data_IF_276131440420
#
_entry.id   IF_276131440420
#
_cell.length_a   1.000
_cell.length_b   1.000
_cell.length_c   1.000
_cell.angle_alpha   90.00
_cell.angle_beta   90.00
_cell.angle_gamma   90.00
#
_symmetry.space_group_name_H-M   'P 1'
#
loop_
_entity.id
_entity.type
_entity.pdbx_description
1 polymer ?
#
# COMPACT_ATOMS: atom_id res chain seq x y z
N UNK A 1 -7.04 -17.92 -13.60
CA UNK A 1 -8.32 -18.42 -12.73
C UNK A 1 -8.79 -17.10 -12.23
N UNK A 2 -10.42 -16.96 -12.63
CA UNK A 2 -10.86 -15.42 -11.94
C UNK A 2 -11.79 -15.74 -10.96
N UNK A 3 -11.50 -14.94 -9.76
CA UNK A 3 -12.20 -15.39 -8.32
C UNK A 3 -13.08 -13.50 -8.32
N UNK A 4 -14.35 -13.54 -7.96
CA UNK A 4 -14.92 -12.44 -7.62
C UNK A 4 -15.95 -12.74 -6.77
N UNK A 5 -15.67 -11.17 -5.92
CA UNK A 5 -16.42 -11.25 -4.39
C UNK A 5 -17.58 -10.36 -5.25
N UNK A 6 -18.98 -10.47 -4.86
CA UNK A 6 -19.69 -9.19 -5.21
C UNK A 6 -20.84 -8.61 -3.67
N UNK A 7 -20.87 -7.75 -3.38
CA UNK A 7 -21.76 -6.90 -2.41
C UNK A 7 -22.54 -6.22 -2.76
N UNK A 8 -23.65 -5.76 -1.77
CA UNK A 8 -24.11 -4.50 -1.46
C UNK A 8 -24.71 -3.94 0.11
N UNK A 9 -24.04 -2.81 0.48
CA UNK A 9 -23.76 -1.72 0.17
C UNK A 9 -22.59 -0.71 0.44
N UNK A 10 -22.07 -0.05 -0.78
CA UNK A 10 -20.79 0.92 0.08
C UNK A 10 -21.53 1.87 0.95
N UNK A 11 -20.76 2.65 1.47
CA UNK A 11 -21.21 3.59 2.22
C UNK A 11 -21.93 4.51 1.45
N UNK A 12 -22.95 5.35 2.89
CA UNK A 12 -23.80 6.44 2.15
C UNK A 12 -23.31 7.67 1.73
N UNK A 13 -22.24 7.97 2.55
CA UNK A 13 -21.58 9.08 2.61
C UNK A 13 -20.06 9.25 1.41
N UNK A 14 -20.37 8.38 0.54
CA UNK A 14 -19.14 8.36 -0.72
C UNK A 14 -19.81 9.94 -1.53
N UNK A 15 -18.38 9.98 -1.67
CA UNK A 15 -18.55 11.28 -3.08
C UNK A 15 -19.08 10.36 -4.56
N UNK A 16 -18.46 9.80 -4.84
CA UNK A 16 -19.32 8.37 -5.40
C UNK A 16 -19.46 7.35 -5.82
N UNK A 17 -20.37 6.52 -6.03
CA UNK A 17 -21.27 5.20 -5.34
C UNK A 17 -21.31 5.07 -4.38
N UNK A 18 -22.65 6.21 -4.03
CA UNK A 18 -22.94 6.43 -2.20
C UNK A 18 -24.07 4.98 -2.58
N UNK A 19 -23.92 4.18 -1.50
CA UNK A 19 -24.83 3.13 -1.53
C UNK A 19 -25.02 2.51 -2.61
N UNK A 20 -23.69 2.29 -3.70
CA UNK A 20 -23.59 1.29 -4.74
C UNK A 20 -23.24 -0.23 -4.24
N UNK A 21 -23.59 -1.05 -5.10
CA UNK A 21 -22.93 -2.00 -4.69
C UNK A 21 -21.03 -2.03 -5.28
N UNK A 22 -21.04 -3.05 -4.74
CA UNK A 22 -19.47 -3.13 -4.71
C UNK A 22 -19.17 -5.02 -5.70
N UNK A 23 -17.66 -4.36 -6.19
CA UNK A 23 -17.26 -5.88 -6.41
C UNK A 23 -15.72 -5.78 -6.42
N UNK A 24 -15.06 -6.88 -6.33
CA UNK A 24 -13.94 -7.24 -6.57
C UNK A 24 -13.27 -8.46 -6.99
N UNK A 25 -12.74 -8.08 -8.16
CA UNK A 25 -12.28 -8.98 -9.07
C UNK A 25 -10.76 -9.64 -9.18
N UNK A 26 -10.29 -10.59 -8.63
CA UNK A 26 -8.84 -10.98 -8.92
C UNK A 26 -8.88 -11.82 -10.06
N UNK A 27 -7.61 -11.81 -11.33
CA UNK A 27 -7.49 -12.92 -11.79
C UNK A 27 -6.06 -13.60 -10.97
N UNK A 28 -5.67 -14.55 -10.97
CA UNK A 28 -4.88 -15.63 -10.82
C UNK A 28 -4.37 -16.49 -11.72
N UNK A 29 -2.94 -16.25 -12.16
CA UNK A 29 -2.47 -17.17 -13.35
C UNK A 29 -1.59 -17.78 -12.35
N UNK A 30 -1.52 -19.19 -12.70
CA UNK A 30 -0.26 -20.19 -12.36
C UNK A 30 0.64 -20.76 -12.88
N UNK A 31 0.67 -20.04 -14.61
CA UNK A 31 0.67 -20.89 -15.40
C UNK A 31 2.62 -21.11 -15.48
N UNK A 32 2.73 -21.80 -16.38
CA UNK A 32 4.41 -21.87 -16.64
C UNK A 32 4.96 -20.91 -17.33
N UNK A 33 5.76 -20.09 -16.56
CA UNK A 33 6.96 -18.65 -17.37
C UNK A 33 7.35 -18.88 -18.24
N UNK A 34 8.38 -18.10 -19.16
CA UNK A 34 8.85 -18.62 -20.21
C UNK A 34 10.40 -18.77 -19.53
N UNK A 35 11.11 -18.65 -18.34
CA UNK A 35 12.18 -18.63 -17.65
C UNK A 35 11.60 -20.81 -16.65
N UNK A 36 10.31 -21.13 -17.18
CA UNK A 36 9.91 -22.31 -16.89
C UNK A 36 10.02 -22.37 -14.58
N UNK A 37 9.68 -21.28 -14.49
CA UNK A 37 8.99 -20.81 -13.28
C UNK A 37 7.60 -21.16 -12.62
N UNK A 38 6.82 -21.14 -12.26
CA UNK A 38 5.28 -21.07 -11.92
C UNK A 38 4.72 -19.65 -11.79
N UNK A 39 4.19 -18.84 -12.41
CA UNK A 39 3.63 -17.48 -12.18
C UNK A 39 3.32 -17.58 -10.87
N UNK A 40 3.61 -16.05 -9.92
CA UNK A 40 3.06 -15.75 -8.66
C UNK A 40 2.26 -14.42 -8.84
N UNK A 41 1.21 -14.94 -8.06
CA UNK A 41 0.34 -13.12 -8.23
C UNK A 41 1.12 -12.04 -7.34
N UNK A 42 1.18 -10.69 -8.08
CA UNK A 42 1.60 -9.70 -7.16
C UNK A 42 0.57 -9.15 -6.03
N UNK A 43 1.19 -9.32 -4.77
CA UNK A 43 0.49 -8.04 -3.61
C UNK A 43 0.72 -6.71 -3.53
N UNK A 44 -0.60 -6.29 -2.70
CA UNK A 44 -0.14 -5.15 -2.43
C UNK A 44 -0.60 -4.67 -1.01
N UNK A 45 -0.51 -3.66 -0.34
CA UNK A 45 -1.14 -2.82 0.75
C UNK A 45 -1.41 -1.36 0.56
N UNK A 46 -1.97 -1.28 1.49
CA UNK A 46 -2.00 0.01 1.71
C UNK A 46 -3.32 0.18 2.89
N UNK A 47 -3.13 1.59 3.42
CA UNK A 47 -4.10 1.51 4.51
C UNK A 47 -5.61 1.76 4.29
N UNK A 48 -6.53 1.15 5.13
CA UNK A 48 -8.13 0.76 4.40
C UNK A 48 -8.40 2.14 4.28
N UNK A 49 -8.47 3.28 4.93
CA UNK A 49 -8.75 4.60 5.11
C UNK A 49 -7.29 5.22 5.17
N UNK A 50 -7.62 6.84 4.41
CA UNK A 50 -6.01 7.76 4.28
C UNK A 50 -7.23 9.10 4.74
N UNK A 51 -6.66 10.24 5.64
CA UNK A 51 -7.17 10.87 5.92
C UNK A 51 -6.60 11.97 5.49
N UNK A 52 -6.93 12.70 4.72
CA UNK A 52 -6.65 13.90 3.64
C UNK A 52 -7.59 15.19 4.40
N UNK A 53 -6.60 16.58 3.95
CA UNK A 53 -7.22 17.69 4.13
C UNK A 53 -7.79 17.67 2.93
N UNK A 54 -8.87 18.75 2.75
CA UNK A 54 -9.86 19.29 1.99
C UNK A 54 -8.93 20.37 1.09
N UNK A 55 -8.75 20.05 -0.14
CA UNK A 55 -8.09 21.22 -1.25
C UNK A 55 -6.57 21.42 -1.09
N UNK A 56 -6.39 20.13 -0.66
CA UNK A 56 -4.82 20.05 -0.68
C UNK A 56 -4.54 18.57 -1.34
N UNK A 57 -3.10 18.97 -2.29
CA UNK A 57 -2.58 17.96 -3.35
C UNK A 57 -2.17 16.94 -2.73
N UNK A 58 -2.91 15.70 -2.17
CA UNK A 58 -2.56 14.55 -1.95
C UNK A 58 -1.77 13.58 -2.99
N UNK A 59 -0.76 12.84 -2.89
CA UNK A 59 0.48 12.17 -3.33
C UNK A 59 0.09 10.92 -2.57
N UNK A 60 -0.15 9.63 -3.01
CA UNK A 60 -0.11 8.26 -2.74
C UNK A 60 0.12 7.51 -3.19
N UNK A 61 1.32 6.65 -2.59
CA UNK A 61 1.52 5.77 -3.37
C UNK A 61 1.16 4.24 -2.86
N UNK A 62 0.69 3.34 -4.01
CA UNK A 62 0.07 1.77 -3.40
C UNK A 62 1.56 0.87 -2.93
N UNK A 63 1.55 0.15 -2.14
CA UNK A 63 2.64 -0.82 -2.25
C UNK A 63 2.25 -1.77 -3.22
N UNK A 64 3.11 -1.99 -3.92
CA UNK A 64 3.16 -3.15 -4.83
C UNK A 64 4.16 -4.18 -4.84
N UNK A 65 4.57 -5.46 -4.78
CA UNK A 65 5.40 -6.23 -4.43
C UNK A 65 5.18 -7.88 -5.03
N UNK A 66 5.95 -8.12 -6.08
CA UNK A 66 6.02 -9.57 -6.57
C UNK A 66 7.29 -10.71 -6.20
N UNK A 67 6.93 -11.75 -6.19
CA UNK A 67 7.89 -12.91 -6.44
C UNK A 67 8.83 -13.04 -7.57
N UNK A 68 8.14 -12.69 -8.99
CA UNK A 68 8.86 -13.30 -9.86
C UNK A 68 9.79 -11.71 -10.01
N UNK A 69 11.29 -12.36 -10.28
CA UNK A 69 12.34 -11.47 -10.47
C UNK A 69 12.55 -10.58 -12.19
N UNK A 70 11.65 -11.11 -12.69
CA UNK A 70 11.61 -10.94 -13.83
C UNK A 70 10.66 -9.60 -13.84
N UNK A 71 9.50 -9.47 -13.47
CA UNK A 71 7.88 -9.18 -13.94
C UNK A 71 7.95 -7.94 -13.39
N UNK A 72 7.35 -7.18 -14.47
CA UNK A 72 7.03 -5.25 -14.57
C UNK A 72 6.25 -5.38 -13.80
N UNK A 73 5.49 -4.56 -12.61
CA UNK A 73 4.58 -4.18 -11.92
C UNK A 73 4.03 -2.90 -12.33
N UNK A 74 2.75 -2.51 -12.92
CA UNK A 74 1.91 -1.69 -13.26
C UNK A 74 0.79 -1.73 -12.42
N UNK A 75 0.08 -0.49 -12.03
CA UNK A 75 -1.18 -0.80 -11.74
C UNK A 75 -2.14 0.23 -12.73
N UNK A 76 -3.57 -0.17 -12.95
CA UNK A 76 -4.60 0.72 -13.88
C UNK A 76 -5.88 0.96 -13.05
N UNK A 77 -6.46 1.46 -13.12
CA UNK A 77 -7.56 2.04 -12.73
C UNK A 77 -8.60 0.67 -12.89
N UNK A 78 -9.12 0.30 -11.77
CA UNK A 78 -10.86 -0.94 -11.89
C UNK A 78 -11.60 0.01 -12.68
N UNK A 79 -12.31 -1.17 -13.68
CA UNK A 79 -13.15 -1.30 -14.93
C UNK A 79 -14.39 -2.00 -14.66
N UNK A 80 -15.05 -1.16 -15.59
CA UNK A 80 -16.67 -2.01 -15.76
C UNK A 80 -16.02 -2.64 -17.05
N UNK A 81 -15.94 -3.96 -17.34
CA UNK A 81 -15.39 -4.89 -18.39
C UNK A 81 -15.01 -3.91 -19.16
N UNK A 82 -14.38 -2.78 -19.85
CA UNK A 82 -13.67 -2.29 -20.68
C UNK A 82 -12.67 -3.59 -21.67
N UNK A 83 -12.36 -3.23 -22.87
CA UNK A 83 -10.96 -3.74 -23.69
C UNK A 83 -9.57 -3.82 -22.86
N UNK A 84 -9.48 -3.07 -21.92
CA UNK A 84 -8.73 -3.20 -21.47
C UNK A 84 -8.48 -4.20 -19.84
N UNK A 85 -9.78 -4.54 -19.90
CA UNK A 85 -10.10 -5.59 -18.78
C UNK A 85 -9.92 -6.73 -19.19
N UNK A 86 -8.52 -7.13 -18.75
CA UNK A 86 -8.16 -8.94 -18.53
C UNK A 86 -8.92 -9.70 -17.66
N UNK A 87 -9.53 -9.43 -16.72
CA UNK A 87 -10.77 -9.98 -16.17
C UNK A 87 -11.94 -10.21 -16.61
N UNK A 88 -12.41 -9.50 -17.57
CA UNK A 88 -13.82 -9.14 -18.37
C UNK A 88 -14.60 -9.16 -17.23
N UNK A 89 -14.88 -8.95 -16.25
CA UNK A 89 -15.95 -9.02 -15.43
C UNK A 89 -15.93 -7.15 -14.89
N UNK A 90 -17.16 -6.98 -14.10
CA UNK A 90 -16.88 -5.54 -12.97
C UNK A 90 -15.89 -5.50 -12.17
N UNK A 91 -14.98 -4.75 -12.03
CA UNK A 91 -13.73 -4.76 -11.08
C UNK A 91 -14.16 -3.98 -9.69
N UNK A 92 -15.08 -3.25 -10.08
CA UNK A 92 -15.44 -1.86 -9.15
C UNK A 92 -16.65 -1.69 -8.74
N UNK A 93 -17.68 -1.95 -9.15
CA UNK A 93 -19.18 -1.90 -9.11
C UNK A 93 -19.55 -0.45 -8.99
N UNK A 94 -19.64 0.11 -8.27
CA UNK A 94 -20.58 1.40 -8.64
C UNK A 94 -19.30 2.77 -8.60
N UNK A 95 -17.70 2.03 -8.33
CA UNK A 95 -17.17 3.14 -7.64
C UNK A 95 -15.93 3.28 -8.68
N UNK A 96 -16.27 2.23 -9.88
CA UNK A 96 -15.36 3.06 -11.28
C UNK A 96 -15.32 4.40 -11.37
N UNK A 97 -13.91 4.70 -10.88
CA UNK A 97 -13.97 6.21 -10.79
C UNK A 97 -14.21 7.13 -9.89
N UNK A 98 -14.24 6.12 -8.83
CA UNK A 98 -14.93 7.06 -7.57
C UNK A 98 -14.27 8.19 -6.51
N UNK A 99 -12.90 8.30 -7.58
CA UNK A 99 -12.30 9.92 -6.94
C UNK A 99 -12.40 11.12 -8.30
N UNK A 100 -11.95 12.95 -7.66
CA UNK A 100 -12.35 13.34 -8.49
C UNK A 100 -11.68 13.34 -9.93
N UNK A 101 -12.47 14.08 -10.78
CA UNK A 101 -12.32 13.95 -12.25
C UNK A 101 -10.92 14.98 -12.42
N UNK A 102 -9.69 14.74 -12.60
CA UNK A 102 -8.55 15.19 -12.64
C UNK A 102 -7.28 14.50 -11.89
N UNK A 103 -7.88 13.81 -10.94
CA UNK A 103 -6.83 12.31 -10.59
C UNK A 103 -6.10 11.88 -12.11
N UNK A 104 -4.79 11.76 -11.26
CA UNK A 104 -3.83 11.34 -12.23
C UNK A 104 -3.40 9.87 -11.71
N UNK A 105 -3.19 9.13 -12.11
CA UNK A 105 -2.35 7.80 -11.62
C UNK A 105 -1.10 7.59 -12.79
N UNK A 106 0.07 7.53 -11.96
CA UNK A 106 1.23 6.95 -12.43
C UNK A 106 1.38 5.08 -12.39
N UNK A 107 1.21 4.62 -13.04
CA UNK A 107 0.99 2.64 -13.64
C UNK A 107 2.25 2.02 -13.42
N UNK A 108 3.36 3.11 -13.73
CA UNK A 108 4.60 1.80 -13.36
C UNK A 108 4.87 2.00 -11.90
N UNK A 109 4.50 2.71 -10.79
CA UNK A 109 4.98 2.51 -9.57
C UNK A 109 3.49 3.26 -8.71
N UNK A 110 2.31 3.12 -9.05
CA UNK A 110 0.90 2.96 -8.46
C UNK A 110 1.14 4.37 -7.15
N UNK A 111 1.32 5.26 -8.01
CA UNK A 111 1.10 7.10 -7.36
C UNK A 111 0.05 7.70 -7.80
N UNK A 112 -1.47 7.83 -6.84
CA UNK A 112 -1.99 8.76 -7.60
C UNK A 112 -1.46 10.13 -7.22
N UNK A 113 -1.95 11.21 -7.79
CA UNK A 113 -2.28 12.51 -7.32
C UNK A 113 -3.45 12.95 -7.97
N UNK A 114 -4.08 13.96 -6.56
CA UNK A 114 -5.79 14.33 -6.69
C UNK A 114 -5.66 15.35 -5.74
N UNK A 115 -6.94 16.41 -5.45
CA UNK A 115 -7.58 16.75 -4.48
C UNK A 115 -8.79 16.84 -4.34
N UNK A 116 -9.30 16.41 -3.02
CA UNK A 116 -10.41 16.11 -2.49
C UNK A 116 -10.93 17.47 -2.37
N UNK A 117 -12.42 17.84 -2.99
CA UNK A 117 -13.20 18.84 -3.32
C UNK A 117 -14.01 19.30 -1.73
N UNK A 118 -14.18 18.48 -1.78
CA UNK A 118 -15.68 17.98 -0.34
C UNK A 118 -15.44 17.69 0.77
N UNK A 119 -15.24 17.96 2.19
CA UNK A 119 -15.14 17.75 3.39
C UNK A 119 -16.10 16.70 3.90
N UNK A 120 -15.97 15.95 4.73
CA UNK A 120 -16.89 15.02 5.80
C UNK A 120 -17.69 13.64 4.59
N UNK A 121 -16.62 13.52 3.52
CA UNK A 121 -17.16 12.77 2.54
C UNK A 121 -16.14 11.34 2.53
N UNK A 122 -16.23 10.33 1.96
CA UNK A 122 -15.40 9.40 1.52
C UNK A 122 -14.99 9.28 0.20
N UNK A 123 -13.62 9.05 -0.36
CA UNK A 123 -13.38 9.03 -1.82
C UNK A 123 -13.06 7.62 -2.08
N UNK A 124 -13.39 6.50 -2.84
CA UNK A 124 -13.31 5.29 -2.85
C UNK A 124 -12.33 5.08 -4.37
N UNK A 125 -11.05 4.88 -3.77
CA UNK A 125 -10.16 4.14 -4.96
C UNK A 125 -10.62 2.62 -5.46
N UNK A 126 -10.72 2.65 -6.78
CA UNK A 126 -10.43 0.90 -6.82
C UNK A 126 -9.43 0.73 -8.18
N UNK A 127 -8.26 0.08 -7.82
CA UNK A 127 -7.24 -0.32 -8.76
C UNK A 127 -6.72 -1.94 -8.94
N UNK A 128 -6.41 -2.32 -10.19
CA UNK A 128 -5.62 -3.40 -10.20
C UNK A 128 -4.31 -3.71 -10.73
N UNK A 129 -3.71 -4.16 -9.37
CA UNK A 129 -2.27 -4.52 -9.72
C UNK A 129 -2.04 -6.17 -10.32
N UNK A 130 -1.16 -5.47 -11.52
CA UNK A 130 -0.93 -6.24 -12.40
C UNK A 130 0.50 -6.52 -12.96
N UNK A 131 1.08 -7.98 -12.87
CA UNK A 131 2.26 -8.44 -12.88
C UNK A 131 2.27 -8.62 -14.66
N UNK A 132 3.57 -8.31 -15.51
CA UNK A 132 3.68 -8.70 -16.52
C UNK A 132 5.08 -9.38 -16.53
N UNK A 133 5.64 -10.30 -17.18
CA UNK A 133 6.25 -10.93 -17.35
C UNK A 133 7.79 -10.99 -17.66
N UNK A 134 7.58 -9.13 -18.04
CA UNK A 134 9.22 -8.20 -18.48
C UNK A 134 8.26 -7.36 -19.26
N UNK A 135 9.25 -6.25 -19.53
CA UNK A 135 8.92 -4.68 -19.98
C UNK A 135 8.49 -4.76 -21.47
N UNK A 136 8.47 -5.72 -21.99
CA UNK A 136 7.99 -6.12 -23.32
C UNK A 136 6.48 -6.73 -23.63
N UNK A 137 6.29 -7.26 -22.06
CA UNK A 137 5.04 -7.88 -22.33
C UNK A 137 3.94 -6.82 -22.72
N UNK A 138 2.43 -7.13 -23.25
CA UNK A 138 1.47 -6.24 -23.29
C UNK A 138 -0.18 -6.46 -22.49
N UNK A 139 0.01 -8.03 -21.92
CA UNK A 139 -0.71 -9.00 -21.24
C UNK A 139 -0.42 -8.72 -20.05
N UNK A 140 -0.72 -8.80 -18.89
CA UNK A 140 -0.62 -9.61 -18.07
C UNK A 140 -0.67 -10.88 -17.46
N UNK A 141 -0.06 -11.39 -16.60
CA UNK A 141 -0.78 -12.76 -16.04
C UNK A 141 -1.18 -12.56 -15.16
N UNK A 142 -1.30 -11.89 -14.04
CA UNK A 142 -2.59 -12.01 -13.00
C UNK A 142 -2.54 -10.49 -12.54
N UNK A 143 -3.45 -10.73 -11.89
CA UNK A 143 -4.83 -8.95 -11.61
C UNK A 143 -5.15 -9.62 -10.37
N UNK A 144 -4.64 -8.61 -9.56
CA UNK A 144 -4.95 -8.35 -7.84
C UNK A 144 -5.87 -7.50 -7.66
N UNK A 145 -7.04 -7.00 -7.49
CA UNK A 145 -7.80 -5.62 -7.00
C UNK A 145 -6.97 -5.10 -5.34
N UNK A 146 -6.82 -4.15 -5.45
CA UNK A 146 -7.09 -2.95 -4.08
C UNK A 146 -8.57 -1.98 -3.93
N UNK A 147 -9.00 -2.22 -2.87
CA UNK A 147 -9.88 -0.93 -2.99
C UNK A 147 -9.46 0.12 -1.06
N UNK A 148 -9.72 1.18 -1.58
CA UNK A 148 -9.50 1.52 -0.49
C UNK A 148 -10.15 3.17 -0.26
N UNK A 149 -10.00 3.73 0.86
CA UNK A 149 -11.00 5.11 1.05
C UNK A 149 -9.68 5.95 1.38
N UNK A 150 -10.13 7.50 0.46
CA UNK A 150 -9.87 8.85 1.45
C UNK A 150 -10.91 9.27 1.86
N UNK A 151 -10.56 9.66 3.06
CA UNK A 151 -11.50 10.90 3.93
C UNK A 151 -11.34 12.30 3.47
N UNK A 152 -11.82 13.01 3.58
CA UNK A 152 -11.66 14.80 3.21
C UNK A 152 -11.88 15.16 4.60
N UNK A 153 -11.25 15.89 5.69
CA UNK A 153 -11.25 16.75 6.27
C UNK A 153 -11.54 17.86 5.96
N UNK A 154 -12.15 18.87 7.10
CA UNK A 154 -11.85 20.32 7.35
C UNK A 154 -10.48 20.55 8.09
N UNK A 155 -9.45 21.92 7.33
CA UNK A 155 -8.87 22.67 7.73
C UNK A 155 -9.19 22.93 9.32
N UNK A 156 -8.41 22.60 10.19
CA UNK A 156 -9.29 23.04 11.63
C UNK A 156 -7.97 24.27 11.67
N UNK A 157 -9.34 25.53 12.04
CA UNK A 157 -8.46 27.03 12.50
C UNK A 157 -7.45 26.91 13.73
N UNK A 158 -6.78 25.77 14.02
CA UNK A 158 -5.52 25.25 15.03
C UNK A 158 -4.41 26.08 14.71
N UNK A 159 -4.23 26.27 15.99
CA UNK A 159 -2.73 26.85 15.47
C UNK A 159 -1.25 26.05 14.82
N UNK A 160 -1.73 25.22 14.98
CA UNK A 160 -0.66 24.05 13.74
C UNK A 160 -1.64 23.26 12.61
N UNK A 161 -1.56 23.89 11.67
CA UNK A 161 -1.50 23.15 10.66
C UNK A 161 -0.54 22.30 9.88
N UNK A 162 0.44 21.72 10.74
CA UNK A 162 1.82 20.67 9.79
C UNK A 162 1.11 19.88 10.63
N UNK A 163 0.93 18.60 9.36
CA UNK A 163 0.80 17.22 9.74
C UNK A 163 1.91 16.35 10.49
N UNK A 164 2.09 15.04 11.00
CA UNK A 164 2.76 14.31 11.77
C UNK A 164 3.71 14.18 10.61
N UNK A 165 4.79 13.36 10.59
CA UNK A 165 5.51 12.75 9.58
C UNK A 165 6.02 11.10 10.34
N UNK A 166 6.58 10.46 9.47
CA UNK A 166 6.24 9.22 9.80
C UNK A 166 8.09 9.10 9.20
N UNK A 167 8.93 9.39 9.87
CA UNK A 167 9.78 9.13 9.50
C UNK A 167 10.75 7.96 9.18
N UNK A 168 10.30 7.00 10.23
CA UNK A 168 10.64 5.56 9.93
C UNK A 168 11.91 5.36 10.70
N UNK A 169 12.67 3.87 11.11
CA UNK A 169 14.07 3.45 10.35
C UNK A 169 14.06 3.38 9.05
N UNK A 170 13.41 2.80 8.10
CA UNK A 170 13.47 2.93 6.67
C UNK A 170 13.07 3.63 5.98
N UNK A 171 13.40 4.06 5.00
CA UNK A 171 12.62 5.19 3.90
C UNK A 171 11.23 4.28 3.49
N UNK A 172 10.45 5.02 3.33
CA UNK A 172 9.01 4.58 2.38
C UNK A 172 9.41 3.68 1.12
N UNK A 173 8.33 2.65 1.15
CA UNK A 173 8.55 1.30 0.00
C UNK A 173 9.76 0.73 0.33
N UNK A 174 10.60 0.69 1.26
CA UNK A 174 11.79 -0.01 1.71
C UNK A 174 11.22 -1.97 2.05
N UNK A 175 12.33 -2.64 1.03
CA UNK A 175 11.91 -4.28 1.46
C UNK A 175 12.88 -4.82 2.38
N UNK A 176 12.29 -5.75 3.22
CA UNK A 176 12.95 -6.00 4.25
C UNK A 176 13.01 -7.65 4.58
N UNK A 177 14.13 -8.64 4.48
CA UNK A 177 14.19 -10.21 4.53
C UNK A 177 13.49 -10.57 5.59
N UNK A 178 12.98 -11.47 5.85
CA UNK A 178 12.19 -12.13 7.16
C UNK A 178 12.11 -13.18 7.33
N UNK A 179 13.48 -13.97 8.13
CA UNK A 179 13.67 -15.62 8.33
C UNK A 179 12.59 -16.17 8.89
N UNK A 180 12.26 -17.37 8.74
CA UNK A 180 10.74 -17.83 9.24
C UNK A 180 11.34 -18.56 10.70
N UNK A 181 10.77 -18.07 11.15
CA UNK A 181 10.70 -18.33 12.78
C UNK A 181 11.53 -17.75 13.49
N UNK A 182 12.13 -16.48 12.59
CA UNK A 182 12.91 -15.65 13.35
C UNK A 182 12.17 -14.34 14.26
N UNK A 183 12.06 -14.01 15.24
CA UNK A 183 10.98 -13.12 15.61
C UNK A 183 11.84 -11.83 14.92
N UNK A 184 11.17 -10.75 14.54
CA UNK A 184 11.47 -9.40 14.27
C UNK A 184 11.05 -8.18 15.17
N UNK A 185 12.06 -6.82 15.11
CA UNK A 185 11.26 -5.68 15.68
C UNK A 185 11.79 -4.84 14.90
N UNK A 186 10.63 -3.92 14.25
CA UNK A 186 10.55 -2.82 13.70
C UNK A 186 10.42 -1.77 14.11
N UNK A 187 10.50 -0.19 14.09
CA UNK A 187 10.15 0.52 15.02
C UNK A 187 9.74 1.80 13.60
N UNK A 188 8.67 2.19 14.07
CA UNK A 188 7.59 3.07 13.52
C UNK A 188 8.54 4.47 14.33
N UNK A 189 8.62 5.07 13.83
CA UNK A 189 9.43 6.63 13.97
C UNK A 189 8.48 8.07 13.26
N UNK A 190 8.00 8.29 14.42
CA UNK A 190 7.25 10.09 14.02
C UNK A 190 7.32 11.15 14.81
N UNK A 191 7.35 12.04 14.14
CA UNK A 191 7.70 13.17 14.26
C UNK A 191 6.64 14.14 14.55
N UNK A 192 6.34 14.93 15.14
CA UNK A 192 5.37 16.07 15.44
C UNK A 192 6.30 17.29 15.55
N UNK A 193 5.79 18.21 14.62
CA UNK A 193 6.36 20.11 14.00
C UNK A 193 6.01 21.00 15.28
N UNK A 194 4.43 20.64 15.78
CA UNK A 194 4.06 21.81 16.66
C UNK A 194 4.01 21.99 18.12
N UNK A 195 4.82 22.59 19.11
CA UNK A 195 4.69 22.84 20.17
C UNK A 195 3.23 21.80 21.08
N UNK A 196 3.55 20.93 22.02
CA UNK A 196 2.44 20.66 23.20
C UNK A 196 1.45 18.95 21.98
N UNK A 197 1.77 19.08 20.35
CA UNK A 197 1.33 18.10 19.58
C UNK A 197 1.76 16.78 20.51
N UNK A 198 0.49 15.62 20.55
CA UNK A 198 0.89 14.32 21.03
C UNK A 198 0.54 13.46 19.71
N UNK A 199 1.07 11.98 19.45
CA UNK A 199 0.34 11.23 18.75
C UNK A 199 -0.75 10.33 20.15
N UNK A 200 -1.85 10.58 19.06
CA UNK A 200 -2.86 9.72 19.73
C UNK A 200 -3.10 8.19 19.21
N UNK A 201 -2.98 8.13 17.73
CA UNK A 201 -3.12 6.64 17.62
C UNK A 201 -2.04 6.50 16.37
N UNK A 202 -1.53 5.40 15.90
CA UNK A 202 -0.76 4.84 14.43
C UNK A 202 -1.42 4.03 13.98
N UNK A 203 -2.38 4.14 13.30
CA UNK A 203 -3.08 2.81 12.16
C UNK A 203 -2.23 2.32 11.08
N UNK A 204 -2.68 0.91 11.09
CA UNK A 204 -1.81 0.05 10.39
C UNK A 204 -2.55 -1.12 9.75
N UNK A 205 -2.18 -1.08 8.76
CA UNK A 205 -2.79 -2.45 7.83
C UNK A 205 -1.53 -3.40 8.19
N UNK A 206 -1.08 -4.73 8.93
CA UNK A 206 0.17 -5.48 9.39
C UNK A 206 -0.34 -6.72 9.10
N UNK A 207 0.71 -7.64 8.79
CA UNK A 207 1.05 -9.09 8.63
C UNK A 207 0.21 -9.81 9.65
N UNK A 208 -0.42 -11.23 9.04
CA UNK A 208 -1.17 -12.00 10.08
C UNK A 208 -0.04 -12.11 11.64
N UNK A 209 -0.39 -12.39 12.98
CA UNK A 209 0.29 -12.34 13.93
C UNK A 209 1.41 -10.87 14.34
N UNK A 210 1.62 -10.57 13.75
CA UNK A 210 2.28 -9.02 14.12
C UNK A 210 1.64 -8.47 14.80
N UNK A 211 2.49 -7.26 16.40
CA UNK A 211 1.83 -7.28 17.25
C UNK A 211 2.42 -5.80 17.56
N UNK A 212 2.22 -5.18 18.38
CA UNK A 212 2.99 -3.44 18.31
C UNK A 212 2.68 -3.77 20.18
N UNK A 213 4.02 -2.54 20.18
CA UNK A 213 4.13 -1.90 21.78
C UNK A 213 2.48 -0.50 21.78
N UNK A 214 2.17 -0.16 22.76
CA UNK A 214 2.12 1.08 23.17
C UNK A 214 2.84 2.32 22.36
N UNK A 215 2.12 3.51 22.16
CA UNK A 215 2.51 4.24 21.53
C UNK A 215 3.67 5.36 22.79
N UNK A 216 5.01 5.64 22.92
CA UNK A 216 5.87 6.29 23.74
C UNK A 216 6.61 7.41 23.12
N UNK A 217 6.48 8.38 23.97
CA UNK A 217 7.57 9.59 23.64
C UNK A 217 8.75 9.20 23.95
N UNK A 218 9.51 9.06 22.93
CA UNK A 218 11.31 8.80 23.08
C UNK A 218 11.96 10.42 23.14
N UNK A 219 11.34 11.35 22.52
CA UNK A 219 12.42 12.44 22.85
C UNK A 219 11.09 13.74 22.72
N UNK A 220 11.65 14.98 22.81
CA UNK A 220 10.62 16.00 22.19
C UNK A 220 10.21 16.24 20.99
N UNK A 221 8.78 15.25 21.09
CA UNK A 221 8.32 15.38 20.04
C UNK A 221 8.81 14.58 18.72
N UNK A 222 9.50 13.67 19.14
CA UNK A 222 9.58 12.37 18.37
C UNK A 222 8.64 11.19 19.28
N UNK A 223 7.77 10.53 18.74
CA UNK A 223 7.43 9.50 19.47
C UNK A 223 7.63 7.67 18.43
N UNK A 224 7.73 6.84 19.15
CA UNK A 224 7.45 5.12 18.50
C UNK A 224 6.68 4.24 18.58
N UNK A 225 6.55 3.52 18.11
CA UNK A 225 6.17 2.58 18.10
C UNK A 225 6.66 0.97 17.46
N UNK A 226 6.90 0.05 18.61
CA UNK A 226 7.62 -0.90 18.16
C UNK A 226 6.75 -2.21 17.75
N UNK A 227 7.03 -2.27 16.50
CA UNK A 227 6.44 -3.45 16.10
C UNK A 227 7.44 -4.98 16.15
N UNK A 228 6.55 -6.31 16.56
CA UNK A 228 7.26 -7.19 16.88
C UNK A 228 6.20 -8.50 15.94
N UNK A 229 6.92 -9.09 15.04
CA UNK A 229 6.43 -10.41 14.40
C UNK A 229 7.48 -11.55 14.03
N UNK A 230 6.72 -12.63 13.90
CA UNK A 230 7.45 -13.93 13.58
C UNK A 230 6.82 -14.61 12.95
N UNK A 231 6.89 -14.08 11.46
CA UNK A 231 6.97 -15.09 10.35
C UNK A 231 6.87 -16.74 10.49
N UNK A 232 5.69 -17.50 9.92
CA UNK A 232 6.03 -18.54 9.69
C UNK A 232 6.06 -19.60 8.42
N UNK A 233 6.11 -20.42 8.21
CA UNK A 233 6.45 -21.05 6.49
C UNK A 233 5.05 -20.59 5.40
N UNK A 234 3.81 -20.59 6.05
CA UNK A 234 2.55 -20.19 5.17
C UNK A 234 2.81 -18.76 4.85
N UNK A 235 3.32 -17.93 5.59
CA UNK A 235 3.45 -16.54 4.82
C UNK A 235 5.01 -16.17 3.86
N UNK A 236 5.25 -17.77 3.62
CA UNK A 236 6.69 -17.27 2.07
C UNK A 236 6.01 -15.82 1.38
N UNK A 237 7.24 -15.39 0.77
CA UNK A 237 6.62 -14.46 -0.34
C UNK A 237 6.73 -13.01 0.60
N UNK A 238 6.22 -11.76 -0.01
CA UNK A 238 6.29 -10.37 0.35
C UNK A 238 4.86 -10.64 1.06
N UNK A 239 5.35 -9.58 2.06
CA UNK A 239 3.78 -9.07 3.25
C UNK A 239 3.84 -7.70 3.59
N UNK A 240 3.20 -7.05 3.43
CA UNK A 240 2.84 -5.42 3.14
C UNK A 240 2.70 -5.11 4.57
N UNK A 241 3.27 -4.08 5.07
CA UNK A 241 2.90 -3.27 6.47
C UNK A 241 2.77 -1.81 6.20
N UNK A 242 1.59 -1.16 6.49
CA UNK A 242 1.62 -0.06 6.10
C UNK A 242 1.68 0.91 7.71
N UNK A 243 1.64 2.17 7.92
CA UNK A 243 1.33 2.86 8.89
C UNK A 243 0.73 4.52 8.80
N UNK A 244 -0.01 4.72 9.20
CA UNK A 244 -0.22 6.13 8.98
C UNK A 244 -0.48 7.22 10.95
N UNK A 245 0.24 7.82 10.91
CA UNK A 245 -0.05 8.43 12.41
C UNK A 245 -0.67 9.39 12.66
N UNK A 246 -1.52 9.73 13.83
CA UNK A 246 -2.73 10.71 14.33
C UNK A 246 -2.19 11.64 15.27
N UNK A 247 -2.36 12.95 15.40
CA UNK A 247 -1.91 13.40 16.50
C UNK A 247 -3.30 14.04 17.19
N UNK A 248 -3.31 14.76 18.04
CA UNK A 248 -4.38 15.02 19.13
C UNK A 248 -5.14 16.10 18.19
N UNK A 249 -4.49 16.63 17.04
CA UNK A 249 -5.88 17.47 16.64
C UNK A 249 -6.58 17.07 15.55
N UNK A 250 -6.14 15.38 15.34
CA UNK A 250 -6.70 14.42 14.43
C UNK A 250 -6.19 14.35 12.84
N UNK A 251 -5.14 15.45 12.89
CA UNK A 251 -3.90 15.45 11.68
C UNK A 251 -3.32 13.90 11.20
N UNK A 252 -3.63 13.38 10.07
CA UNK A 252 -2.60 12.35 10.25
C UNK A 252 -1.60 12.24 8.83
N UNK A 253 -0.55 11.86 8.98
CA UNK A 253 0.92 11.88 8.32
C UNK A 253 0.67 11.10 7.08
N UNK A 254 1.03 11.51 6.15
CA UNK A 254 1.59 10.70 4.91
C UNK A 254 1.50 9.31 5.42
N UNK A 255 0.60 8.59 4.64
CA UNK A 255 0.76 6.65 4.78
C UNK A 255 2.32 6.20 4.73
N UNK A 256 2.94 5.43 5.13
CA UNK A 256 4.52 4.70 5.22
C UNK A 256 4.38 3.66 4.90
N UNK A 257 4.54 2.90 4.14
CA UNK A 257 4.85 1.48 4.02
C UNK A 257 5.83 0.43 3.55
N UNK A 258 5.99 -0.38 4.00
CA UNK A 258 7.12 -1.51 3.81
C UNK A 258 6.89 -2.85 3.44
N UNK A 259 7.80 -3.64 2.53
CA UNK A 259 7.33 -5.32 2.33
C UNK A 259 8.48 -5.82 3.23
N UNK A 260 7.78 -6.80 4.00
CA UNK A 260 8.70 -8.13 4.41
C UNK A 260 9.01 -9.55 3.92
N UNK A 261 9.55 -9.60 3.62
CA UNK A 261 10.07 -11.09 2.32
C UNK A 261 10.33 -12.18 2.87
N UNK A 262 9.07 -12.82 3.03
CA UNK A 262 9.23 -13.99 3.80
C UNK A 262 9.88 -15.27 3.44
N UNK A 263 11.06 -15.94 4.17
CA UNK A 263 11.94 -17.30 3.41
C UNK A 263 13.07 -17.00 3.50
N UNK A 264 13.63 -15.70 3.67
CA UNK A 264 14.93 -15.09 3.05
C UNK A 264 15.85 -14.43 4.40
N UNK A 265 16.78 -15.86 4.58
CA UNK A 265 17.86 -15.21 5.00
C UNK A 265 18.61 -13.95 4.99
N UNK A 266 18.25 -12.71 5.33
CA UNK A 266 19.05 -11.33 5.21
C UNK A 266 19.62 -11.30 3.49
N UNK A 267 19.02 -10.35 3.77
CA UNK A 267 19.35 -9.49 2.19
C UNK A 267 19.03 -7.69 2.34
N UNK A 268 20.38 -6.72 2.26
CA UNK A 268 20.04 -5.76 2.33
C UNK A 268 18.86 -4.52 1.97
N UNK A 269 18.23 -3.67 2.62
CA UNK A 269 17.54 -2.93 1.97
C UNK A 269 17.50 -2.23 0.43
N UNK A 270 16.57 -2.13 -0.31
CA UNK A 270 16.97 -1.83 -1.13
C UNK A 270 15.73 0.15 -1.00
N UNK A 271 16.37 0.84 -0.88
CA UNK A 271 15.84 1.83 -1.16
C UNK A 271 14.90 2.46 -2.38
N UNK A 272 14.00 3.04 -2.28
CA UNK A 272 12.49 2.95 -3.17
C UNK A 272 12.10 1.73 -4.22
N UNK A 273 12.50 0.38 -3.49
CA UNK A 273 11.88 -1.02 -4.67
C UNK A 273 10.90 -1.72 -3.47
N UNK A 274 9.89 -1.83 -3.82
CA UNK A 274 8.73 -2.66 -3.19
C UNK A 274 9.15 -4.55 -3.65
N UNK A 275 9.79 -3.95 -4.29
CA UNK A 275 10.72 -5.92 -4.98
C UNK A 275 11.71 -5.70 -4.46
N UNK A 276 11.99 -7.21 -4.24
CA UNK A 276 13.66 -7.62 -4.53
C UNK A 276 13.94 -7.22 -6.21
N UNK A 277 15.51 -6.75 -6.19
CA UNK A 277 15.94 -6.93 -7.84
C UNK A 277 17.65 -7.49 -7.49
N UNK A 278 18.38 -8.44 -8.14
CA UNK A 278 19.55 -8.71 -8.07
C UNK A 278 19.70 -10.48 -7.52
N UNK A 279 20.73 -10.88 -7.59
CA UNK A 279 21.86 -12.14 -7.45
C UNK A 279 21.71 -11.66 -5.66
N UNK A 280 21.57 -12.94 -4.97
CA UNK A 280 21.68 -12.83 -3.51
C UNK A 280 23.37 -13.72 -3.49
N UNK A 281 24.11 -12.83 -3.50
CA UNK A 281 25.49 -13.57 -2.93
C UNK A 281 25.88 -13.55 -1.36
N UNK A 282 26.13 -14.78 -1.07
CA UNK A 282 26.60 -15.12 0.06
C UNK A 282 27.29 -14.45 1.28
N UNK A 283 27.79 -13.01 0.64
CA UNK A 283 28.98 -12.61 1.16
C UNK A 283 29.04 -11.02 0.88
N UNK A 284 28.12 -10.77 0.08
CA UNK A 284 27.66 -9.39 0.15
C UNK A 284 28.20 -7.70 -0.20
N UNK A 285 29.22 -8.19 -1.24
CA UNK A 285 30.24 -7.62 -1.63
C UNK A 285 30.41 -6.45 -2.96
N UNK A 286 28.95 -6.08 -3.66
CA UNK A 286 28.97 -5.72 -4.90
C UNK A 286 27.34 -5.49 -5.20
N UNK A 287 27.02 -4.02 -5.39
CA UNK A 287 25.71 -3.66 -5.85
C UNK A 287 25.83 -2.64 -6.73
N UNK A 288 25.19 -2.25 -8.18
CA UNK A 288 25.08 -1.78 -9.41
C UNK A 288 23.89 -1.50 -9.44
N UNK A 289 22.93 -0.25 -9.76
CA UNK A 289 21.35 -0.37 -10.50
C UNK A 289 21.47 -0.22 -12.08
N UNK A 290 20.38 -1.03 -12.81
CA UNK A 290 19.55 -0.71 -13.55
C UNK A 290 18.48 -0.15 -13.80
#
# INVERSE_FOLDING_TARGET
ITIGFVSSAWLNTLYIGAASPWSIVSRVDLGLRPDGLINSSPVTNTLPVVFCQRAVTVVHSVQMADNDATDVLQCRWSNSNSTHNYNHYDECGGICSGLPSGTTLTGSNCTLSFNLPIANLYYACALQIEDYYNSSSTSPMSSVPVQFLFYAYNTSASACSQRPSIIGARPNTACIGAPIGVQLNETVIVQTYCPGQTIVDIVTSSPIGMTHSAISNSSSGIWAMILTWTPTATQSGPQGFCAGAIDNSGLQSDPYCITFLVNISAVSLIQSSATPVGNILQNQTVFEIQ
#
